data_IF_213977075986
#
_entry.id   IF_213977075986
#
_cell.length_a   1.000
_cell.length_b   1.000
_cell.length_c   1.000
_cell.angle_alpha   90.00
_cell.angle_beta   90.00
_cell.angle_gamma   90.00
#
_symmetry.space_group_name_H-M   'P 1'
#
loop_
_entity.id
_entity.type
_entity.pdbx_description
1 polymer ?
#
# COMPACT_ATOMS: atom_id res chain seq x y z
N UNK A 1 6.79 -1.19 15.02
CA UNK A 1 5.64 -2.49 15.06
C UNK A 1 5.05 -2.93 14.50
N UNK A 2 5.42 -3.59 13.45
CA UNK A 2 3.87 -4.13 12.73
C UNK A 2 2.72 -5.05 13.49
N UNK A 3 1.44 -4.88 13.25
CA UNK A 3 0.50 -5.88 13.76
C UNK A 3 -0.79 -5.99 13.86
N UNK A 4 -1.51 -6.68 13.50
CA UNK A 4 -3.04 -6.39 12.79
C UNK A 4 -3.95 -5.15 13.33
N UNK A 5 -4.47 -5.17 12.04
CA UNK A 5 -5.45 -3.69 12.20
C UNK A 5 -6.73 -4.16 12.84
N UNK A 6 -6.74 -2.99 13.72
CA UNK A 6 -8.31 -2.80 14.94
C UNK A 6 -8.96 -1.89 14.58
N UNK A 7 -9.95 -2.28 14.68
CA UNK A 7 -11.54 -1.11 14.38
C UNK A 7 -11.26 0.31 14.83
N UNK A 8 -10.81 0.32 15.87
CA UNK A 8 -9.87 1.96 15.93
C UNK A 8 -9.09 2.66 15.02
N UNK A 9 -8.25 1.56 14.68
CA UNK A 9 -7.53 2.01 13.55
C UNK A 9 -7.74 2.47 12.11
N UNK A 10 -9.00 2.61 12.49
CA UNK A 10 -10.00 3.08 10.96
C UNK A 10 -9.78 4.30 10.06
N UNK A 11 -9.74 5.66 11.23
CA UNK A 11 -9.92 6.78 10.70
C UNK A 11 -8.65 7.05 10.44
N UNK A 12 -7.68 6.78 11.25
CA UNK A 12 -6.31 7.14 10.93
C UNK A 12 -5.31 6.35 9.50
N UNK A 13 -5.85 5.17 9.24
CA UNK A 13 -5.52 4.32 8.13
C UNK A 13 -6.52 4.92 6.91
N UNK A 14 -7.64 5.56 7.08
CA UNK A 14 -8.46 6.20 6.14
C UNK A 14 -7.66 7.89 5.42
N UNK A 15 -7.21 8.55 6.77
CA UNK A 15 -6.23 9.55 6.20
C UNK A 15 -4.89 9.10 5.79
N UNK A 16 -4.23 8.41 5.89
CA UNK A 16 -3.34 7.61 5.40
C UNK A 16 -3.62 7.82 4.16
N UNK A 17 -4.37 6.34 3.95
CA UNK A 17 -4.83 6.14 2.26
C UNK A 17 -5.52 7.22 1.39
N UNK A 18 -6.17 8.50 1.82
CA UNK A 18 -6.14 9.43 1.20
C UNK A 18 -5.19 10.64 0.87
N UNK A 19 -4.30 10.83 1.82
CA UNK A 19 -2.83 11.69 1.74
C UNK A 19 -1.77 11.10 0.85
N UNK A 20 -1.70 9.62 0.83
CA UNK A 20 -0.89 9.06 0.11
C UNK A 20 -1.22 8.98 -1.31
N UNK A 21 -2.59 8.79 -2.07
CA UNK A 21 -3.19 8.53 -2.82
C UNK A 21 -2.78 9.89 -3.23
N UNK A 22 -3.34 11.34 -2.86
CA UNK A 22 -3.37 12.67 -3.61
C UNK A 22 -1.62 12.99 -3.87
N UNK A 23 -0.77 12.68 -3.28
CA UNK A 23 0.59 13.15 -2.96
C UNK A 23 1.42 12.18 -3.88
N UNK A 24 1.28 10.05 -4.23
CA UNK A 24 1.57 9.85 -5.19
C UNK A 24 1.26 9.97 -6.58
N UNK A 25 -0.29 10.02 -6.71
CA UNK A 25 -0.94 10.25 -8.09
C UNK A 25 -1.33 11.33 -8.49
N UNK A 26 -0.54 12.11 -8.48
CA UNK A 26 -0.74 13.82 -8.56
C UNK A 26 -0.97 13.68 -10.54
N UNK A 27 -0.95 12.56 -11.15
CA UNK A 27 -1.90 12.38 -12.54
C UNK A 27 -3.25 11.86 -12.49
N UNK A 28 -3.57 11.67 -11.04
CA UNK A 28 -5.36 11.61 -11.06
C UNK A 28 -5.65 12.34 -10.35
N UNK A 29 -6.98 12.97 -11.10
CA UNK A 29 -8.18 13.98 -9.89
C UNK A 29 -8.02 13.71 -8.70
N UNK A 30 -8.07 14.61 -8.06
CA UNK A 30 -8.05 14.58 -7.46
C UNK A 30 -9.62 14.08 -6.09
N UNK A 31 -10.58 14.20 -7.15
CA UNK A 31 -11.96 13.92 -6.79
C UNK A 31 -12.07 12.72 -7.04
N UNK A 32 -11.38 12.02 -7.80
CA UNK A 32 -11.28 10.20 -7.68
C UNK A 32 -10.69 9.87 -6.65
N UNK A 33 -10.32 10.43 -6.04
CA UNK A 33 -10.29 9.22 -4.45
C UNK A 33 -10.85 9.87 -3.12
N UNK A 34 -11.21 10.98 -3.62
CA UNK A 34 -12.36 11.76 -2.46
C UNK A 34 -13.54 11.09 -2.71
N UNK A 35 -13.98 10.68 -3.82
CA UNK A 35 -15.29 10.42 -4.17
C UNK A 35 -14.98 8.45 -3.81
N UNK A 36 -14.19 7.90 -3.78
CA UNK A 36 -14.11 6.48 -3.83
C UNK A 36 -13.77 5.98 -2.09
N UNK A 37 -13.56 7.68 -1.09
CA UNK A 37 -13.17 7.25 0.06
C UNK A 37 -13.77 6.59 1.04
N UNK A 38 -15.65 7.12 0.90
CA UNK A 38 -16.65 5.77 1.64
C UNK A 38 -16.29 4.56 1.15
N UNK A 39 -16.25 4.32 0.16
CA UNK A 39 -16.41 2.71 -0.75
C UNK A 39 -15.32 2.38 -0.09
N UNK A 40 -14.09 2.77 -0.49
CA UNK A 40 -12.82 2.24 0.57
C UNK A 40 -12.84 1.92 1.83
N UNK A 41 -13.08 3.03 2.83
CA UNK A 41 -13.63 3.05 4.10
C UNK A 41 -14.41 2.02 4.72
N UNK A 42 -15.38 1.34 3.78
CA UNK A 42 -16.08 0.34 3.34
C UNK A 42 -15.79 -1.42 3.78
N UNK A 43 -15.07 -1.02 2.62
CA UNK A 43 -14.41 -2.41 2.26
C UNK A 43 -12.95 -2.79 3.26
N UNK A 44 -12.24 -1.75 3.65
CA UNK A 44 -10.91 -1.77 4.26
C UNK A 44 -11.04 -3.23 5.24
N UNK A 45 -11.83 -2.66 6.43
CA UNK A 45 -12.30 -3.46 7.53
C UNK A 45 -12.16 -5.05 7.22
N UNK A 46 -12.74 -5.22 5.92
CA UNK A 46 -12.87 -7.07 5.46
C UNK A 46 -11.73 -7.22 4.39
N UNK A 47 -10.90 -6.72 4.92
CA UNK A 47 -9.77 -7.01 3.69
C UNK A 47 -8.42 -7.60 4.95
N UNK A 48 -7.46 -7.97 4.87
CA UNK A 48 -5.97 -8.02 5.74
C UNK A 48 -5.37 -7.17 5.75
N UNK A 49 -5.39 -6.50 6.57
CA UNK A 49 -4.38 -5.07 6.95
C UNK A 49 -3.83 -5.45 8.07
N UNK A 50 -2.61 -5.04 8.19
CA UNK A 50 -1.80 -4.77 8.92
C UNK A 50 -1.20 -3.60 8.89
N UNK A 51 -0.38 -2.95 10.29
CA UNK A 51 -0.59 -1.30 10.48
C UNK A 51 0.82 -1.50 11.12
N UNK A 52 1.19 -0.58 11.27
CA UNK A 52 2.77 -0.13 11.94
C UNK A 52 2.39 0.91 12.77
N UNK A 53 2.49 0.92 14.18
CA UNK A 53 2.72 1.57 15.33
C UNK A 53 3.86 2.47 15.54
N UNK A 54 4.14 3.18 15.54
CA UNK A 54 5.12 4.42 16.23
C UNK A 54 5.37 3.61 17.89
N UNK A 55 6.28 3.07 18.49
CA UNK A 55 6.27 2.84 19.42
C UNK A 55 6.49 3.66 20.68
N UNK A 56 7.20 5.18 20.03
CA UNK A 56 7.30 6.39 21.42
C UNK A 56 5.92 6.74 21.29
N UNK A 57 4.97 7.13 20.53
CA UNK A 57 3.98 8.09 20.15
C UNK A 57 2.88 7.05 20.10
N UNK A 58 2.91 5.54 19.67
CA UNK A 58 1.62 4.51 20.18
C UNK A 58 0.75 4.99 18.63
N UNK A 59 0.69 5.64 17.70
CA UNK A 59 0.14 6.24 16.88
C UNK A 59 0.65 5.35 15.23
N UNK A 60 -0.50 5.34 14.52
CA UNK A 60 0.12 4.49 13.19
C UNK A 60 -0.08 5.22 12.35
N UNK A 61 1.31 5.18 12.03
CA UNK A 61 1.70 5.73 10.80
C UNK A 61 2.16 5.30 9.11
N UNK A 62 1.67 4.25 9.40
CA UNK A 62 1.59 3.51 7.63
C UNK A 62 0.64 2.01 7.64
N UNK A 63 0.66 1.52 7.07
CA UNK A 63 -0.30 -0.12 6.90
C UNK A 63 -0.27 -0.53 5.18
N UNK A 64 -0.07 -1.63 5.48
CA UNK A 64 -0.31 -2.56 3.82
C UNK A 64 -1.88 -3.55 4.22
N UNK A 65 -2.33 -3.10 2.81
CA UNK A 65 -3.54 -4.55 3.15
C UNK A 65 -3.38 -5.58 1.50
N UNK A 66 -4.06 -6.38 1.95
CA UNK A 66 -3.50 -7.64 1.60
C UNK A 66 -4.87 -8.24 0.69
N UNK A 67 -5.27 -9.25 -0.14
CA UNK A 67 -6.39 -9.91 -0.68
C UNK A 67 -5.60 -11.02 -1.08
N UNK A 68 -5.54 -12.24 -0.12
CA UNK A 68 -4.80 -13.50 -0.28
C UNK A 68 -2.98 -13.27 -0.49
N UNK A 69 -2.79 -12.82 -1.76
CA UNK A 69 -1.44 -13.08 -2.23
C UNK A 69 -1.17 -12.04 -2.86
N UNK A 70 -2.31 -10.74 -2.90
CA UNK A 70 -1.78 -9.60 -3.66
C UNK A 70 -2.11 -8.79 -2.93
N UNK A 71 -0.92 -7.48 -2.74
CA UNK A 71 -0.81 -6.45 -2.08
C UNK A 71 -1.84 -5.61 -2.94
N UNK A 72 -3.19 -4.79 -1.88
CA UNK A 72 -3.98 -3.83 -2.55
C UNK A 72 -3.25 -2.44 -2.30
N UNK A 73 -2.10 -2.32 -1.59
CA UNK A 73 -1.69 -1.12 -1.05
C UNK A 73 -0.76 -0.59 0.04
N UNK A 74 0.53 0.14 -0.14
CA UNK A 74 1.46 -0.20 1.05
C UNK A 74 1.65 1.37 1.13
N UNK A 75 1.40 1.90 2.34
CA UNK A 75 0.69 3.70 2.35
C UNK A 75 1.77 3.85 3.85
N UNK A 76 2.51 5.02 3.59
CA UNK A 76 3.32 5.70 5.12
C UNK A 76 2.86 6.87 5.21
N UNK A 77 2.66 7.31 6.18
CA UNK A 77 2.32 8.68 6.46
C UNK A 77 3.45 9.82 6.01
N UNK A 78 2.87 10.79 5.41
CA UNK A 78 4.27 12.01 4.86
C UNK A 78 5.61 12.05 6.14
N UNK A 79 4.74 12.43 7.41
CA UNK A 79 5.92 12.87 8.27
C UNK A 79 7.01 11.39 8.48
N UNK A 80 6.35 10.21 8.22
CA UNK A 80 7.22 9.18 8.95
C UNK A 80 7.75 8.61 7.59
N UNK A 81 7.67 9.10 6.31
CA UNK A 81 8.41 8.65 5.48
C UNK A 81 10.28 8.48 4.84
N UNK A 82 10.58 7.78 4.80
CA UNK A 82 11.63 7.72 4.86
C UNK A 82 13.11 6.65 5.69
N UNK A 83 12.03 6.41 6.84
CA UNK A 83 12.17 5.25 7.82
C UNK A 83 12.17 3.83 8.15
N UNK A 84 12.04 3.42 6.96
CA UNK A 84 12.22 1.85 6.80
C UNK A 84 10.63 1.00 6.92
N UNK A 85 9.51 2.42 7.27
CA UNK A 85 8.63 1.77 7.73
C UNK A 85 7.96 0.88 6.49
N UNK A 86 7.72 1.42 5.47
CA UNK A 86 7.51 0.84 4.02
C UNK A 86 7.95 -0.72 3.83
N UNK A 87 9.24 -0.72 4.32
CA UNK A 87 10.01 -2.03 3.98
C UNK A 87 9.32 -3.04 5.58
N UNK A 88 9.74 -2.85 6.44
CA UNK A 88 8.80 -2.91 7.45
C UNK A 88 7.39 -3.98 7.19
N UNK A 89 6.58 -3.06 6.51
CA UNK A 89 5.15 -3.70 6.44
C UNK A 89 5.73 -5.05 5.55
N UNK A 90 6.36 -4.53 4.59
CA UNK A 90 6.52 -5.40 3.54
C UNK A 90 7.28 -6.54 3.89
N UNK A 91 8.60 -6.78 4.55
CA UNK A 91 8.77 -7.31 5.34
C UNK A 91 7.67 -8.50 6.18
N UNK A 92 6.59 -7.70 7.03
CA UNK A 92 5.80 -8.87 7.51
C UNK A 92 4.84 -9.41 6.81
N UNK A 93 4.63 -9.14 5.61
CA UNK A 93 3.73 -9.44 4.62
C UNK A 93 4.66 -10.68 3.95
N UNK A 94 5.80 -10.84 3.61
CA UNK A 94 6.78 -11.32 2.63
C UNK A 94 6.90 -12.80 4.27
N UNK A 95 6.76 -12.52 5.16
CA UNK A 95 6.78 -13.20 6.34
C UNK A 95 5.71 -14.52 6.32
N UNK A 96 4.83 -14.03 5.66
CA UNK A 96 3.08 -14.41 5.86
C UNK A 96 2.63 -15.46 4.54
N UNK A 97 3.64 -15.05 3.51
CA UNK A 97 3.24 -15.50 2.21
C UNK A 97 4.24 -15.94 1.85
N UNK A 98 3.83 -17.03 0.15
CA UNK A 98 5.22 -17.96 -0.39
C UNK A 98 5.34 -16.65 -1.55
N UNK A 99 4.27 -15.80 -1.58
CA UNK A 99 4.46 -15.03 -2.81
C UNK A 99 3.72 -13.43 -2.91
N UNK A 100 3.86 -12.73 -3.67
CA UNK A 100 3.15 -12.00 -3.42
C UNK A 100 3.41 -10.98 -5.17
N UNK A 101 2.13 -10.70 -5.32
CA UNK A 101 1.47 -9.72 -6.61
C UNK A 101 1.05 -7.97 -5.96
N UNK A 102 1.59 -7.52 -7.10
CA UNK A 102 1.48 -6.13 -6.97
C UNK A 102 0.98 -5.38 -8.23
N UNK A 103 -0.08 -4.12 -8.31
CA UNK A 103 -0.18 -3.43 -9.23
C UNK A 103 0.31 -1.89 -8.87
N UNK A 104 0.90 -1.53 -9.88
CA UNK A 104 1.75 0.37 -9.61
C UNK A 104 1.70 0.84 -10.82
N UNK A 105 1.36 2.46 -10.30
CA UNK A 105 1.07 2.74 -11.99
C UNK A 105 2.11 3.03 -12.44
N UNK A 106 2.53 3.21 -13.61
CA UNK A 106 3.78 3.05 -14.39
C UNK A 106 4.45 4.72 -14.49
N UNK A 107 3.45 5.74 -13.74
CA UNK A 107 3.81 7.26 -13.55
C UNK A 107 4.38 7.57 -12.14
N UNK A 108 3.75 6.09 -11.12
CA UNK A 108 5.09 6.26 -9.94
C UNK A 108 6.14 5.93 -10.20
N UNK A 109 6.73 6.56 -10.16
CA UNK A 109 8.84 6.23 -10.37
C UNK A 109 9.21 5.77 -8.87
N UNK A 110 8.57 6.45 -8.04
CA UNK A 110 9.21 6.14 -6.36
C UNK A 110 8.83 5.10 -6.10
N UNK A 111 7.44 4.59 -6.34
CA UNK A 111 7.40 3.06 -5.74
C UNK A 111 7.67 2.28 -6.83
N UNK A 112 8.02 2.20 -7.76
CA UNK A 112 8.45 0.99 -9.01
C UNK A 112 10.03 0.72 -8.31
N UNK A 113 10.74 1.98 -7.97
CA UNK A 113 12.08 2.14 -7.49
C UNK A 113 12.22 1.04 -5.98
N UNK A 114 11.20 1.61 -5.28
CA UNK A 114 10.78 0.95 -4.28
C UNK A 114 11.19 -1.07 -4.13
N UNK A 115 9.86 -0.96 -4.95
CA UNK A 115 9.49 -2.36 -5.11
C UNK A 115 10.22 -3.17 -5.76
N UNK A 116 11.51 -2.59 -6.81
CA UNK A 116 12.22 -3.77 -6.86
C UNK A 116 13.36 -3.45 -6.35
N UNK A 117 14.05 -2.65 -5.13
CA UNK A 117 14.81 -2.64 -3.80
C UNK A 117 14.36 -3.68 -3.47
N UNK A 118 12.84 -4.26 -2.95
CA UNK A 118 12.28 -5.54 -2.32
C UNK A 118 12.22 -6.41 -3.08
N UNK A 119 13.13 -6.37 -4.44
CA UNK A 119 12.87 -7.75 -5.14
C UNK A 119 11.50 -7.95 -5.98
N UNK A 120 10.93 -7.11 -5.91
CA UNK A 120 10.08 -7.63 -6.94
C UNK A 120 10.38 -7.32 -8.32
N UNK A 121 9.57 -8.31 -9.29
CA UNK A 121 10.46 -8.27 -10.55
C UNK A 121 9.07 -7.59 -11.58
N UNK A 122 8.78 -7.46 -12.74
CA UNK A 122 7.92 -6.96 -13.65
C UNK A 122 7.57 -8.37 -14.75
N UNK A 123 6.24 -8.46 -14.08
CA UNK A 123 5.70 -9.71 -14.64
C UNK A 123 4.76 -9.43 -15.99
N UNK A 124 4.16 -8.39 -15.83
CA UNK A 124 3.16 -7.42 -16.93
C UNK A 124 3.13 -6.02 -16.77
N UNK A 125 2.66 -5.62 -17.74
CA UNK A 125 1.79 -4.49 -17.59
C UNK A 125 0.20 -4.08 -18.32
N UNK A 126 -0.26 -3.12 -18.33
CA UNK A 126 -1.45 -3.35 -18.64
C UNK A 126 -2.41 -1.69 -18.63
N UNK A 127 -3.44 -1.76 -18.11
CA UNK A 127 -4.42 -0.33 -18.15
C UNK A 127 -4.88 -0.60 -16.84
N UNK A 128 -4.90 0.65 -16.00
CA UNK A 128 -6.05 0.15 -15.12
C UNK A 128 -7.75 0.83 -15.44
N UNK A 129 -8.74 -0.23 -15.17
CA UNK A 129 -9.95 0.76 -16.26
C UNK A 129 -10.35 1.84 -15.54
N UNK A 130 -10.65 1.71 -14.37
CA UNK A 130 -10.73 3.18 -13.10
C UNK A 130 -10.45 4.19 -13.88
N UNK A 131 -9.03 4.34 -14.35
CA UNK A 131 -8.21 5.77 -14.13
C UNK A 131 -7.54 5.90 -15.37
N UNK A 132 -8.22 4.97 -16.38
CA UNK A 132 -6.96 4.67 -17.59
C UNK A 132 -5.91 4.76 -17.89
N UNK A 133 -5.22 5.10 -16.63
CA UNK A 133 -3.36 5.02 -16.42
C UNK A 133 -2.86 3.90 -16.73
N UNK A 134 -1.38 3.71 -17.26
CA UNK A 134 -0.98 2.71 -17.22
C UNK A 134 0.05 2.38 -15.85
N UNK A 135 -0.38 0.91 -15.86
CA UNK A 135 0.36 0.12 -14.75
C UNK A 135 0.81 -1.16 -14.89
N UNK A 136 2.20 -1.13 -13.88
CA UNK A 136 2.73 -2.20 -14.14
C UNK A 136 1.98 -3.58 -12.86
N UNK A 137 2.32 -4.75 -13.60
CA UNK A 137 2.29 -5.86 -12.10
C UNK A 137 3.43 -6.34 -11.72
N UNK A 138 4.31 -6.57 -10.51
CA UNK A 138 4.52 -7.10 -10.17
C UNK A 138 4.82 -8.14 -9.32
N UNK A 139 5.39 -9.13 -8.96
CA UNK A 139 5.88 -10.58 -8.60
C UNK A 139 7.32 -10.32 -7.79
N UNK A 140 6.47 -11.25 -6.42
CA UNK A 140 8.13 -11.62 -5.70
C UNK A 140 7.50 -12.95 -5.03
N UNK A 141 8.84 -13.87 -5.17
CA UNK A 141 8.54 -15.29 -4.46
C UNK A 141 9.33 -15.44 -3.81
N UNK A 142 8.90 -16.04 -2.22
CA UNK A 142 9.94 -16.84 -1.38
C UNK A 142 10.64 -17.69 -2.21
N UNK A 143 12.06 -17.27 -2.19
CA UNK A 143 13.25 -18.06 -2.25
C UNK A 143 13.35 -19.53 -1.29
N UNK A 144 13.94 -20.59 -1.75
CA UNK A 144 13.57 -21.55 -1.01
C UNK A 144 14.94 -21.82 -0.13
#
# INVERSE_FOLDING_TARGET
MVRKFETQDLDTVMQIWLHGNLDAHVFIPASFWREHFEIVRDMLPQAELYVHENEATRQIDGFIGLTENHIEGIFVAKSARSKGIGRALLEYAKSRKPRLTLSVYQKNERALAFYRREQFVVQSDGIDEDTNEAEIQMLWTRQA
#
